data_IF_376507504003
#
_entry.id   IF_376507504003
#
_cell.length_a   1.000
_cell.length_b   1.000
_cell.length_c   1.000
_cell.angle_alpha   90.00
_cell.angle_beta   90.00
_cell.angle_gamma   90.00
#
_symmetry.space_group_name_H-M   'P 1'
#
loop_
_entity.id
_entity.type
_entity.pdbx_description
1 polymer ?
#
# COMPACT_ATOMS: atom_id res chain seq x y z
N UNK A 1 -51.43 -40.67 37.12
CA UNK A 1 -51.76 -39.51 37.16
C UNK A 1 -51.13 -39.33 38.97
N UNK A 2 -49.82 -38.16 38.40
CA UNK A 2 -49.63 -36.83 38.65
C UNK A 2 -48.50 -36.77 37.75
N UNK A 3 -48.65 -36.47 36.53
CA UNK A 3 -47.20 -35.44 36.21
C UNK A 3 -46.52 -34.18 37.07
N UNK A 4 -45.72 -34.41 37.79
CA UNK A 4 -44.93 -33.21 38.05
C UNK A 4 -43.64 -32.37 37.80
N UNK A 5 -43.07 -31.97 36.89
CA UNK A 5 -42.59 -30.61 36.64
C UNK A 5 -40.90 -31.01 37.07
N UNK A 6 -40.36 -31.79 36.54
CA UNK A 6 -38.84 -31.03 36.20
C UNK A 6 -38.34 -29.64 36.00
N UNK A 7 -38.37 -28.79 36.55
CA UNK A 7 -38.29 -27.43 36.87
C UNK A 7 -36.36 -27.40 35.27
N UNK A 8 -37.36 -27.47 34.05
CA UNK A 8 -36.29 -26.94 33.38
C UNK A 8 -35.74 -25.32 33.77
N UNK A 9 -34.77 -25.17 33.97
CA UNK A 9 -34.18 -23.87 34.42
C UNK A 9 -34.03 -23.27 32.38
N UNK A 10 -34.95 -22.43 32.46
CA UNK A 10 -34.85 -21.83 30.96
C UNK A 10 -33.58 -20.55 31.58
N UNK A 11 -32.62 -20.92 31.50
CA UNK A 11 -31.65 -20.36 30.55
C UNK A 11 -31.58 -19.58 29.70
N UNK A 12 -32.23 -18.53 29.65
CA UNK A 12 -32.62 -17.35 28.67
C UNK A 12 -31.03 -16.65 28.23
N UNK A 13 -30.51 -17.31 27.38
CA UNK A 13 -29.40 -16.75 26.54
C UNK A 13 -30.21 -15.65 26.15
N UNK A 14 -29.94 -14.77 26.68
CA UNK A 14 -30.14 -13.44 25.79
C UNK A 14 -28.80 -13.48 25.02
N UNK A 15 -29.31 -13.37 23.67
CA UNK A 15 -28.44 -12.78 22.50
C UNK A 15 -28.06 -11.56 23.09
N UNK A 16 -26.88 -11.44 23.49
CA UNK A 16 -26.29 -10.30 23.30
C UNK A 16 -26.04 -10.08 22.08
N UNK A 17 -26.96 -9.26 21.71
CA UNK A 17 -26.62 -8.33 20.33
C UNK A 17 -25.14 -7.81 20.73
N UNK A 18 -23.86 -8.19 19.96
CA UNK A 18 -22.41 -8.10 20.34
C UNK A 18 -22.45 -6.34 19.97
N UNK A 19 -22.62 -6.27 21.16
CA UNK A 19 -22.32 -4.86 21.85
C UNK A 19 -20.76 -4.16 20.82
N UNK A 20 -21.44 -3.44 19.70
CA UNK A 20 -20.31 -3.08 19.00
C UNK A 20 -19.49 -2.02 20.25
N UNK A 21 -18.91 -2.54 20.70
CA UNK A 21 -18.06 -1.76 22.32
C UNK A 21 -16.61 -0.70 21.15
N UNK A 22 -17.30 0.43 21.17
CA UNK A 22 -16.24 1.24 20.58
C UNK A 22 -15.02 0.50 20.80
N UNK A 23 -14.20 -0.15 20.31
CA UNK A 23 -12.77 -0.49 20.48
C UNK A 23 -11.78 0.76 20.48
N UNK A 24 -11.03 1.31 20.73
CA UNK A 24 -10.06 2.70 20.66
C UNK A 24 -9.31 1.88 19.46
N UNK A 25 -9.16 2.46 18.46
CA UNK A 25 -8.07 2.31 17.51
C UNK A 25 -6.97 2.17 17.77
N UNK A 26 -5.80 0.70 18.12
CA UNK A 26 -4.84 1.03 18.91
C UNK A 26 -4.21 1.83 17.70
N UNK A 27 -3.62 3.15 18.10
CA UNK A 27 -2.83 3.81 17.14
C UNK A 27 -1.74 3.48 17.70
N UNK A 28 -0.85 2.71 16.57
CA UNK A 28 0.39 1.74 17.18
C UNK A 28 1.67 3.18 16.68
N UNK A 29 2.48 2.64 17.36
CA UNK A 29 4.42 3.25 16.60
C UNK A 29 4.44 3.34 14.98
N UNK A 30 3.38 1.85 14.52
CA UNK A 30 3.72 1.74 13.59
C UNK A 30 3.07 2.68 12.03
N UNK A 31 2.24 3.31 13.00
CA UNK A 31 1.08 4.30 12.10
C UNK A 31 1.19 5.00 12.43
N UNK A 32 1.93 5.47 13.29
CA UNK A 32 3.05 7.26 13.54
C UNK A 32 4.08 7.01 12.44
N UNK A 33 5.05 6.35 12.24
CA UNK A 33 5.68 6.01 11.29
C UNK A 33 5.68 6.08 9.93
N UNK A 34 4.38 5.13 9.59
CA UNK A 34 3.93 5.01 8.61
C UNK A 34 3.50 6.56 8.05
N UNK A 35 3.08 7.33 8.46
CA UNK A 35 2.95 8.67 8.21
C UNK A 35 4.16 9.70 8.19
N UNK A 36 4.70 9.27 9.05
CA UNK A 36 6.21 10.50 9.29
C UNK A 36 7.11 9.83 8.06
N UNK A 37 7.65 8.74 8.25
CA UNK A 37 8.51 8.18 7.59
C UNK A 37 8.41 8.82 5.56
N UNK A 38 7.48 8.79 5.04
CA UNK A 38 7.19 8.81 4.05
C UNK A 38 6.81 10.62 3.83
N UNK A 39 6.22 11.43 5.19
CA UNK A 39 6.13 12.56 5.15
C UNK A 39 7.36 13.44 5.16
N UNK A 40 8.15 12.45 5.68
CA UNK A 40 9.76 13.83 5.90
C UNK A 40 10.64 12.92 4.30
N UNK A 41 10.61 12.26 3.99
CA UNK A 41 11.02 11.92 2.58
C UNK A 41 10.93 13.08 1.62
N UNK A 42 9.24 13.27 1.78
CA UNK A 42 8.60 14.17 0.84
C UNK A 42 8.71 15.72 1.29
N UNK A 43 8.92 15.93 2.70
CA UNK A 43 9.65 17.30 2.82
C UNK A 43 10.92 17.47 1.93
N UNK A 44 11.78 16.85 2.45
CA UNK A 44 13.39 16.80 1.54
C UNK A 44 13.40 16.94 0.14
N UNK A 45 12.35 16.36 -0.54
CA UNK A 45 12.23 16.22 -2.02
C UNK A 45 11.69 17.40 -2.21
N UNK A 46 10.43 18.08 -1.61
CA UNK A 46 9.81 19.47 -1.52
C UNK A 46 10.79 20.39 -1.60
N UNK A 47 11.83 20.59 -0.52
CA UNK A 47 13.00 21.55 -0.25
C UNK A 47 13.86 21.01 -1.53
N UNK A 48 14.57 20.36 -2.04
CA UNK A 48 15.33 19.64 -3.49
C UNK A 48 14.80 20.70 -4.29
N UNK A 49 13.38 20.13 -4.87
CA UNK A 49 12.82 21.09 -5.91
C UNK A 49 12.28 22.19 -5.96
N UNK A 50 12.58 22.74 -4.56
CA UNK A 50 12.20 24.46 -4.76
C UNK A 50 13.85 24.93 -4.53
N UNK A 51 15.09 24.27 -4.34
CA UNK A 51 16.53 24.40 -4.45
C UNK A 51 17.01 24.21 -6.09
N UNK A 52 16.48 23.27 -6.52
CA UNK A 52 16.21 23.20 -8.24
C UNK A 52 15.70 24.47 -8.95
N UNK A 53 14.82 25.18 -8.27
CA UNK A 53 14.38 26.07 -9.06
C UNK A 53 14.80 27.28 -8.89
N UNK A 54 15.48 27.21 -7.47
CA UNK A 54 15.93 28.74 -7.27
C UNK A 54 17.58 28.79 -8.10
N UNK A 55 17.93 27.54 -7.74
CA UNK A 55 19.50 27.47 -8.39
C UNK A 55 19.46 27.04 -10.07
N UNK A 56 18.50 27.81 -10.75
CA UNK A 56 18.44 27.21 -12.15
C UNK A 56 19.25 27.91 -12.82
N UNK A 57 20.04 29.32 -12.33
CA UNK A 57 20.75 29.94 -12.75
C UNK A 57 22.43 30.52 -11.47
N UNK A 58 22.64 29.20 -10.65
CA UNK A 58 23.43 29.19 -9.59
C UNK A 58 24.20 28.08 -10.09
N UNK A 59 25.36 27.64 -8.85
CA UNK A 59 26.42 27.25 -9.22
C UNK A 59 26.78 25.98 -8.70
N UNK A 60 25.74 26.35 -6.99
CA UNK A 60 25.49 25.43 -6.97
C UNK A 60 24.88 23.52 -7.12
N UNK A 61 25.18 22.48 -6.84
CA UNK A 61 24.20 21.62 -7.32
C UNK A 61 23.22 21.04 -6.58
N UNK A 62 22.37 21.46 -6.83
CA UNK A 62 21.13 21.09 -5.69
C UNK A 62 20.58 19.53 -5.54
N UNK A 63 21.09 18.68 -4.21
CA UNK A 63 20.98 17.77 -4.00
C UNK A 63 19.92 17.41 -2.51
N UNK A 64 19.37 16.18 -2.30
CA UNK A 64 18.87 16.26 -1.13
C UNK A 64 19.47 16.27 -0.01
N UNK A 65 20.85 16.25 0.10
CA UNK A 65 21.67 15.95 1.08
C UNK A 65 22.30 17.63 1.45
N UNK A 66 22.00 18.41 0.31
CA UNK A 66 21.92 20.34 0.74
C UNK A 66 20.81 20.34 1.45
N UNK A 67 19.49 19.86 0.95
CA UNK A 67 18.33 20.29 1.17
C UNK A 67 18.28 20.00 2.74
N UNK A 68 18.43 18.74 2.98
CA UNK A 68 18.73 18.58 4.66
C UNK A 68 19.68 19.46 5.46
N UNK A 69 20.66 19.95 5.07
CA UNK A 69 21.47 20.61 5.56
C UNK A 69 21.09 22.00 5.90
N UNK A 70 20.59 22.31 4.65
CA UNK A 70 19.94 23.56 4.82
C UNK A 70 18.18 23.81 5.96
N UNK A 71 17.63 22.93 5.62
CA UNK A 71 16.44 22.24 7.00
C UNK A 71 17.26 22.26 8.06
N UNK A 72 18.50 21.64 8.70
CA UNK A 72 18.90 21.36 9.82
C UNK A 72 19.46 23.01 10.31
N UNK A 73 20.16 23.66 8.93
CA UNK A 73 20.99 25.23 9.60
C UNK A 73 19.38 26.02 9.77
N UNK A 74 18.17 26.02 9.53
CA UNK A 74 17.24 26.86 9.61
C UNK A 74 16.58 26.27 11.38
N UNK A 75 16.48 25.08 11.33
CA UNK A 75 15.97 24.99 12.48
C UNK A 75 17.50 25.13 13.73
N UNK A 76 18.74 25.30 13.35
CA UNK A 76 20.08 25.95 14.26
C UNK A 76 19.80 27.37 14.51
N UNK A 77 19.51 28.01 13.41
CA UNK A 77 19.10 29.44 13.45
C UNK A 77 17.82 29.96 14.35
N UNK A 78 16.95 29.03 13.98
CA UNK A 78 15.49 29.51 15.16
C UNK A 78 15.75 29.18 16.26
N UNK A 79 17.22 28.59 17.08
CA UNK A 79 17.57 28.63 18.35
C UNK A 79 16.31 28.43 19.27
N UNK A 80 15.07 27.88 18.88
CA UNK A 80 13.61 27.43 19.57
C UNK A 80 13.63 26.01 19.88
N UNK A 81 13.17 25.24 20.84
CA UNK A 81 12.77 23.80 20.98
C UNK A 81 11.71 23.96 20.06
N UNK A 82 10.93 24.56 19.65
CA UNK A 82 9.34 24.63 19.07
C UNK A 82 9.45 24.17 17.23
N UNK A 83 11.23 24.55 16.52
CA UNK A 83 11.26 24.16 15.40
C UNK A 83 11.61 22.60 15.43
N UNK A 84 12.44 21.82 15.40
CA UNK A 84 11.64 20.52 15.39
C UNK A 84 10.60 20.17 15.82
N UNK A 85 9.79 20.56 16.36
CA UNK A 85 8.10 20.24 16.62
C UNK A 85 7.08 20.61 15.37
N UNK A 86 7.81 21.70 14.86
CA UNK A 86 7.08 22.23 13.75
C UNK A 86 7.59 21.01 12.30
N UNK A 87 8.63 20.86 12.37
CA UNK A 87 9.40 19.58 11.45
C UNK A 87 8.42 18.58 11.14
N UNK A 88 8.18 18.46 12.52
CA UNK A 88 7.64 16.80 12.51
C UNK A 88 5.91 16.88 12.30
N UNK A 89 5.36 18.10 12.39
CA UNK A 89 4.06 18.61 12.32
C UNK A 89 4.37 18.62 10.65
N UNK A 90 4.68 19.33 10.08
CA UNK A 90 4.31 19.18 8.51
C UNK A 90 4.90 18.19 7.81
N UNK A 91 5.71 17.43 8.10
CA UNK A 91 6.14 15.59 7.61
C UNK A 91 4.97 15.56 7.90
N UNK A 92 4.43 15.34 8.95
CA UNK A 92 2.68 14.40 9.47
C UNK A 92 1.74 14.95 8.50
N UNK A 93 1.61 16.35 8.00
CA UNK A 93 0.83 17.01 7.05
C UNK A 93 0.71 16.07 5.73
N UNK A 94 1.71 16.52 5.47
CA UNK A 94 2.56 15.95 3.95
C UNK A 94 1.97 14.24 4.05
N UNK A 95 2.46 13.82 4.62
CA UNK A 95 2.38 11.91 4.55
C UNK A 95 1.19 12.11 4.88
N UNK A 96 0.18 12.59 5.57
CA UNK A 96 -1.34 12.66 5.61
C UNK A 96 -1.88 13.19 3.93
N UNK A 97 -1.72 14.33 3.52
CA UNK A 97 -2.10 14.78 2.33
C UNK A 97 -2.13 13.43 1.37
N UNK A 98 -1.13 13.14 1.16
CA UNK A 98 -0.14 12.53 -0.24
C UNK A 98 -0.45 10.73 0.16
N UNK A 99 -1.10 10.22 0.75
CA UNK A 99 -1.18 8.57 1.55
C UNK A 99 -3.20 8.50 0.47
N UNK A 100 -4.01 9.34 0.59
CA UNK A 100 -5.03 8.65 -0.61
C UNK A 100 -4.39 8.32 -2.44
N UNK A 101 -4.06 10.01 -2.91
CA UNK A 101 -3.68 9.56 -3.78
C UNK A 101 -2.52 8.66 -4.51
N UNK A 102 -1.44 8.28 -3.51
CA UNK A 102 -0.47 7.65 -3.55
C UNK A 102 -0.86 6.01 -4.43
N UNK A 103 -1.73 5.35 -4.06
CA UNK A 103 -2.46 4.39 -4.00
C UNK A 103 -2.84 4.03 -5.59
N UNK A 104 -3.86 5.11 -5.94
CA UNK A 104 -4.11 5.28 -7.09
C UNK A 104 -3.01 5.59 -8.22
N UNK A 105 -2.26 6.77 -7.90
CA UNK A 105 -0.57 6.38 -9.27
C UNK A 105 -0.08 5.49 -9.69
N UNK A 106 0.24 4.72 -8.26
CA UNK A 106 0.75 3.74 -8.43
C UNK A 106 0.48 2.74 -8.99
N UNK A 107 -1.40 2.08 -8.77
CA UNK A 107 -1.93 1.28 -9.60
C UNK A 107 -1.79 1.57 -11.29
N UNK A 108 -2.02 2.82 -11.15
CA UNK A 108 -2.01 3.35 -12.51
C UNK A 108 -0.35 3.15 -13.54
N UNK A 109 0.51 3.17 -12.87
CA UNK A 109 1.65 3.19 -13.01
C UNK A 109 2.04 1.54 -13.19
N UNK A 110 1.68 0.77 -12.68
CA UNK A 110 2.07 -0.78 -12.31
C UNK A 110 1.45 -1.26 -14.18
N UNK A 111 0.86 -0.76 -14.96
CA UNK A 111 0.60 -1.22 -16.34
C UNK A 111 2.17 -1.13 -17.06
N UNK A 112 2.95 0.33 -16.50
CA UNK A 112 3.67 0.77 -17.57
C UNK A 112 5.15 -0.23 -17.13
N UNK A 113 5.18 -0.12 -15.71
CA UNK A 113 6.04 -1.01 -15.68
C UNK A 113 6.54 -2.48 -15.54
N UNK A 114 5.07 -3.32 -15.88
CA UNK A 114 5.25 -4.52 -16.43
C UNK A 114 5.22 -4.91 -17.76
N UNK A 115 4.92 -3.86 -18.82
CA UNK A 115 5.79 -3.50 -19.97
C UNK A 115 7.34 -2.86 -19.98
N UNK A 116 7.60 -2.44 -19.13
CA UNK A 116 9.43 -2.68 -18.93
C UNK A 116 9.90 -3.83 -18.60
N UNK A 117 9.27 -4.28 -18.12
CA UNK A 117 9.52 -5.95 -17.28
C UNK A 117 9.82 -6.56 -18.66
N UNK A 118 8.59 -6.97 -18.93
CA UNK A 118 8.60 -7.44 -20.18
C UNK A 118 9.74 -7.24 -21.39
N UNK A 119 10.05 -6.29 -21.68
CA UNK A 119 10.35 -5.79 -22.49
C UNK A 119 12.13 -6.03 -21.85
N UNK A 120 12.43 -5.68 -20.83
CA UNK A 120 13.93 -6.44 -20.33
C UNK A 120 13.82 -7.75 -20.06
N UNK A 121 12.73 -8.44 -20.13
CA UNK A 121 12.74 -10.30 -19.98
C UNK A 121 12.89 -10.64 -21.63
N UNK A 122 12.79 -10.12 -22.80
CA UNK A 122 12.72 -9.97 -23.68
C UNK A 122 14.22 -9.68 -24.24
N UNK A 123 14.63 -8.81 -23.68
CA UNK A 123 16.35 -8.68 -24.54
C UNK A 123 17.40 -10.00 -24.07
N UNK A 124 16.64 -10.44 -22.71
CA UNK A 124 17.41 -11.70 -22.21
C UNK A 124 16.78 -12.83 -22.28
N UNK A 125 15.49 -12.94 -23.01
CA UNK A 125 14.97 -14.44 -23.09
C UNK A 125 15.84 -15.05 -25.07
N UNK A 126 15.94 -16.66 -24.87
CA UNK A 126 16.41 -17.12 -26.03
C UNK A 126 15.22 -17.38 -27.08
N UNK A 127 15.37 -17.61 -27.91
CA UNK A 127 13.98 -17.63 -29.08
C UNK A 127 12.35 -18.67 -28.83
N UNK A 128 12.92 -19.93 -27.74
CA UNK A 128 12.07 -20.90 -27.58
C UNK A 128 11.39 -20.33 -26.42
N UNK A 129 12.16 -19.45 -25.31
CA UNK A 129 11.40 -18.29 -24.35
C UNK A 129 10.38 -17.23 -24.31
N UNK A 130 10.79 -16.52 -26.00
CA UNK A 130 10.31 -15.27 -26.47
C UNK A 130 8.46 -15.72 -27.30
N UNK A 131 8.22 -16.90 -27.41
CA UNK A 131 6.69 -17.45 -27.75
C UNK A 131 6.11 -18.03 -26.67
N UNK A 132 6.56 -18.46 -25.71
CA UNK A 132 6.15 -18.39 -24.12
C UNK A 132 5.93 -17.10 -23.72
N UNK A 133 6.63 -16.12 -23.25
CA UNK A 133 6.67 -14.66 -22.91
C UNK A 133 5.89 -13.96 -23.77
N UNK A 134 5.22 -14.19 -24.65
CA UNK A 134 4.33 -13.34 -25.49
C UNK A 134 2.92 -13.83 -25.26
N UNK A 135 2.46 -15.42 -25.08
CA UNK A 135 1.79 -15.82 -24.48
C UNK A 135 1.19 -15.58 -23.21
N UNK A 136 2.27 -15.45 -22.16
CA UNK A 136 2.08 -15.19 -21.15
C UNK A 136 1.75 -13.79 -20.70
N UNK A 137 2.12 -12.75 -21.49
CA UNK A 137 1.92 -11.13 -21.44
C UNK A 137 0.35 -10.90 -21.93
N UNK A 138 0.03 -11.61 -23.17
CA UNK A 138 -0.85 -10.89 -23.60
C UNK A 138 -1.89 -11.40 -22.11
N UNK A 139 -1.92 -12.43 -21.82
CA UNK A 139 -2.62 -13.12 -20.59
C UNK A 139 -2.31 -12.10 -19.47
N UNK A 140 -1.30 -11.69 -19.10
CA UNK A 140 -1.27 -10.95 -17.72
C UNK A 140 -1.68 -9.73 -17.59
N UNK A 141 -1.24 -8.80 -18.75
CA UNK A 141 -1.90 -7.98 -18.82
C UNK A 141 -2.76 -6.78 -18.87
N UNK A 142 -3.87 -7.67 -19.03
CA UNK A 142 -5.52 -7.41 -18.22
C UNK A 142 -5.66 -8.06 -16.96
N UNK A 143 -5.61 -9.20 -16.87
CA UNK A 143 -5.15 -9.85 -15.58
C UNK A 143 -4.79 -8.95 -14.16
N UNK A 144 -3.78 -7.71 -14.52
CA UNK A 144 -3.44 -7.20 -13.61
C UNK A 144 -3.83 -5.85 -13.32
N UNK A 145 -5.12 -5.25 -13.38
CA UNK A 145 -5.89 -4.66 -13.22
C UNK A 145 -6.30 -4.70 -11.48
N UNK A 146 -6.24 -3.80 -10.47
CA UNK A 146 -6.41 -4.03 -9.69
C UNK A 146 -8.02 -4.45 -9.49
N UNK A 147 -8.54 -4.86 -8.63
CA UNK A 147 -7.99 -6.03 -7.44
C UNK A 147 -7.11 -7.25 -7.64
N UNK A 148 -6.51 -7.73 -9.04
CA UNK A 148 -5.94 -8.62 -9.59
C UNK A 148 -6.95 -9.28 -9.45
N UNK A 149 -8.10 -9.53 -10.47
CA UNK A 149 -8.67 -10.38 -10.26
C UNK A 149 -8.52 -11.44 -10.87
N UNK A 150 -7.86 -11.49 -12.50
CA UNK A 150 -6.51 -12.45 -13.30
C UNK A 150 -5.98 -13.47 -12.70
N UNK A 151 -5.26 -12.72 -11.40
CA UNK A 151 -4.09 -13.54 -11.05
C UNK A 151 -4.97 -14.56 -9.74
N UNK A 152 -6.29 -13.66 -9.47
CA UNK A 152 -6.83 -14.70 -8.24
C UNK A 152 -8.01 -15.85 -8.85
N UNK A 153 -8.49 -15.40 -9.93
CA UNK A 153 -9.27 -16.00 -10.68
C UNK A 153 -9.51 -17.62 -10.38
N UNK A 154 -8.03 -17.89 -10.66
CA UNK A 154 -8.06 -19.71 -10.45
C UNK A 154 -7.54 -20.11 -9.10
N UNK A 155 -7.23 -19.46 -8.22
CA UNK A 155 -6.77 -19.45 -7.12
C UNK A 155 -8.37 -20.18 -5.75
N UNK A 156 -7.93 -21.17 -5.40
CA UNK A 156 -8.84 -22.16 -4.69
C UNK A 156 -9.37 -21.11 -3.77
N UNK A 157 -8.58 -20.56 -3.64
CA UNK A 157 -8.99 -19.14 -1.89
C UNK A 157 -10.58 -17.96 -2.36
N UNK A 158 -9.89 -17.82 -3.20
CA UNK A 158 -10.62 -16.65 -4.25
C UNK A 158 -12.25 -17.20 -4.76
N UNK A 159 -12.14 -18.65 -5.09
CA UNK A 159 -13.28 -19.35 -5.62
C UNK A 159 -14.36 -19.73 -4.45
N UNK A 160 -13.76 -19.96 -3.35
CA UNK A 160 -13.92 -20.68 -2.22
C UNK A 160 -14.96 -19.16 -1.69
N UNK A 161 -13.97 -18.28 -1.63
CA UNK A 161 -14.29 -17.00 -0.77
C UNK A 161 -15.91 -16.22 -1.69
N UNK A 162 -15.52 -16.80 -3.01
CA UNK A 162 -16.98 -16.13 -4.02
C UNK A 162 -17.93 -16.34 -3.73
N UNK A 163 -17.70 -18.22 -3.36
CA UNK A 163 -18.87 -18.77 -3.39
C UNK A 163 -19.25 -18.77 -2.23
N UNK A 164 -19.10 -18.56 -1.10
CA UNK A 164 -19.05 -17.71 0.10
C UNK A 164 -20.09 -16.51 0.18
N UNK A 165 -19.65 -15.27 -0.25
CA UNK A 165 -20.23 -14.19 -0.72
C UNK A 165 -21.75 -14.21 -0.98
N UNK A 166 -21.64 -15.07 -2.16
CA UNK A 166 -22.54 -15.03 -3.07
C UNK A 166 -23.80 -16.13 -2.71
N UNK A 167 -23.54 -16.50 -1.67
CA UNK A 167 -24.07 -17.64 -0.58
C UNK A 167 -24.88 -16.70 0.03
N UNK A 168 -24.25 -15.70 0.67
CA UNK A 168 -24.86 -14.33 1.82
C UNK A 168 -25.60 -13.24 1.49
N UNK A 169 -24.71 -12.68 0.40
CA UNK A 169 -25.50 -11.90 -0.62
C UNK A 169 -26.79 -12.03 -1.36
N UNK A 170 -26.52 -13.01 -2.04
CA UNK A 170 -27.66 -13.51 -2.98
C UNK A 170 -27.57 -12.82 -4.56
N UNK A 171 -26.14 -12.06 -4.28
CA UNK A 171 -26.04 -11.52 -5.98
C UNK A 171 -24.36 -12.12 -6.14
N UNK A 172 -24.55 -12.09 -7.29
CA UNK A 172 -22.69 -12.61 -7.92
C UNK A 172 -21.88 -11.25 -7.19
N UNK A 173 -20.38 -11.47 -6.68
CA UNK A 173 -19.60 -10.20 -5.91
C UNK A 173 -19.28 -9.50 -7.81
N UNK A 174 -19.18 -9.89 -8.82
CA UNK A 174 -18.76 -9.45 -10.22
C UNK A 174 -19.72 -8.42 -10.22
N UNK A 175 -20.79 -8.37 -10.06
CA UNK A 175 -22.04 -7.38 -10.00
C UNK A 175 -22.12 -5.71 -9.12
N UNK A 176 -21.30 -6.02 -8.26
CA UNK A 176 -21.10 -4.75 -7.36
C UNK A 176 -20.13 -3.76 -8.02
N UNK A 177 -20.80 -3.00 -7.96
CA UNK A 177 -19.63 -1.12 -8.18
C UNK A 177 -18.69 -1.02 -7.73
N UNK A 178 -17.22 -1.19 -8.41
CA UNK A 178 -15.99 -1.13 -7.85
C UNK A 178 -15.42 -2.30 -6.89
N UNK A 179 -14.38 -2.57 -7.47
CA UNK A 179 -13.08 -3.44 -6.70
C UNK A 179 -14.21 -4.62 -6.19
N UNK A 180 -14.52 -5.45 -6.97
CA UNK A 180 -15.57 -6.77 -7.20
C UNK A 180 -15.36 -7.72 -6.26
N UNK A 181 -14.47 -8.44 -5.38
CA UNK A 181 -14.70 -9.08 -4.01
C UNK A 181 -14.05 -8.81 -3.02
N UNK A 182 -12.79 -7.88 -3.13
CA UNK A 182 -11.67 -7.49 -2.21
C UNK A 182 -12.70 -7.16 -0.85
N UNK A 183 -13.74 -5.88 -1.84
CA UNK A 183 -14.08 -4.61 -0.92
C UNK A 183 -15.44 -5.07 -0.26
N UNK A 184 -15.67 -6.29 -0.69
CA UNK A 184 -16.87 -7.11 0.02
C UNK A 184 -16.42 -7.77 1.14
N UNK A 185 -15.53 -8.55 0.91
CA UNK A 185 -14.96 -9.86 1.82
C UNK A 185 -14.73 -8.84 3.01
N UNK A 186 -14.12 -7.40 3.35
CA UNK A 186 -13.12 -6.47 4.05
C UNK A 186 -14.53 -6.02 5.05
N UNK A 187 -15.94 -6.01 3.79
CA UNK A 187 -16.92 -5.08 4.85
C UNK A 187 -17.63 -6.68 5.41
N UNK A 188 -17.86 -7.66 5.08
CA UNK A 188 -18.14 -8.89 5.41
C UNK A 188 -17.14 -9.05 6.57
N UNK A 189 -16.09 -9.04 6.87
CA UNK A 189 -14.98 -8.98 8.04
C UNK A 189 -15.29 -8.02 8.95
N UNK A 190 -15.31 -6.99 8.48
CA UNK A 190 -16.15 -6.12 9.41
C UNK A 190 -17.20 -6.24 10.43
N UNK A 191 -17.81 -6.70 9.92
CA UNK A 191 -19.53 -7.50 10.72
C UNK A 191 -19.18 -8.77 11.48
N UNK A 192 -18.57 -9.44 10.71
CA UNK A 192 -18.66 -11.16 11.39
C UNK A 192 -17.12 -11.05 12.16
N UNK A 193 -16.01 -11.05 12.27
CA UNK A 193 -14.74 -10.13 13.13
C UNK A 193 -14.48 -9.56 12.69
N UNK A 194 -14.39 -7.98 13.48
CA UNK A 194 -13.91 -6.87 13.96
C UNK A 194 -11.94 -6.96 13.97
N UNK A 195 -11.96 -8.15 14.87
CA UNK A 195 -10.17 -8.25 14.84
C UNK A 195 -9.89 -8.48 13.87
N UNK A 196 -9.92 -9.72 13.12
CA UNK A 196 -9.60 -9.64 11.89
C UNK A 196 -9.52 -8.89 10.86
N UNK A 197 -10.74 -7.94 10.66
CA UNK A 197 -10.68 -6.85 10.06
C UNK A 197 -9.77 -6.00 10.29
N UNK A 198 -9.09 -5.71 11.74
CA UNK A 198 -8.32 -4.74 12.12
C UNK A 198 -6.80 -5.11 11.19
N UNK A 199 -6.38 -6.35 11.67
CA UNK A 199 -5.16 -6.89 11.05
C UNK A 199 -5.21 -6.81 9.67
N UNK A 200 -6.03 -6.95 8.39
CA UNK A 200 -6.59 -6.63 7.25
C UNK A 200 -6.43 -5.17 6.73
N UNK A 201 -6.62 -4.19 7.70
CA UNK A 201 -6.71 -2.69 7.80
C UNK A 201 -4.70 -2.42 8.21
N UNK A 202 -4.49 -3.11 9.02
CA UNK A 202 -2.92 -2.76 9.27
C UNK A 202 -2.36 -3.85 7.91
N UNK A 203 -2.26 -4.31 7.43
CA UNK A 203 -1.66 -4.29 6.48
C UNK A 203 -2.37 -3.56 5.05
N UNK A 204 -3.33 -2.83 4.54
CA UNK A 204 -3.61 -2.26 3.73
C UNK A 204 -2.81 -0.96 4.37
N UNK A 205 -2.28 -0.35 5.50
CA UNK A 205 -1.58 0.67 5.91
C UNK A 205 -0.29 0.72 5.70
N UNK A 206 0.15 -0.45 5.73
CA UNK A 206 1.72 -1.04 5.01
C UNK A 206 2.11 -0.79 3.56
N UNK A 207 0.98 -1.15 3.03
CA UNK A 207 0.72 -1.18 1.57
C UNK A 207 1.19 0.09 1.11
N UNK A 208 0.22 1.17 1.87
CA UNK A 208 -0.44 2.38 1.52
C UNK A 208 1.35 3.09 1.73
N UNK A 209 2.08 2.85 3.16
CA UNK A 209 3.05 3.49 3.02
C UNK A 209 4.33 3.08 2.26
N UNK A 210 3.83 2.30 1.84
CA UNK A 210 4.98 1.53 0.98
C UNK A 210 4.80 2.02 -0.06
N UNK A 211 3.76 2.67 -0.76
CA UNK A 211 3.04 3.43 -2.17
C UNK A 211 3.58 4.90 -1.85
N UNK A 212 3.64 5.28 -1.17
CA UNK A 212 3.93 6.86 -0.61
C UNK A 212 5.54 6.75 -0.72
N UNK A 213 6.44 6.01 -0.58
CA UNK A 213 7.73 5.80 -0.45
C UNK A 213 8.25 5.29 -1.84
N UNK A 214 7.68 4.75 -2.10
CA UNK A 214 7.70 4.29 -3.96
C UNK A 214 7.56 5.68 -4.48
N UNK A 215 6.76 6.26 -4.25
CA UNK A 215 6.21 7.90 -5.20
C UNK A 215 7.50 8.62 -5.00
N UNK A 216 7.84 8.62 -3.65
CA UNK A 216 9.04 9.55 -2.77
C UNK A 216 9.99 9.14 -3.89
N UNK A 217 10.90 7.82 -4.19
CA UNK A 217 11.93 7.47 -4.91
C UNK A 217 11.62 7.80 -6.28
N UNK A 218 10.34 7.66 -6.81
CA UNK A 218 10.01 8.08 -8.27
C UNK A 218 10.48 9.35 -8.72
N UNK A 219 9.68 10.15 -7.99
CA UNK A 219 10.19 11.96 -7.68
C UNK A 219 11.65 11.97 -7.33
N UNK A 220 12.58 11.87 -6.73
CA UNK A 220 13.83 12.29 -6.56
C UNK A 220 14.18 10.91 -7.71
N UNK A 221 13.92 10.10 -8.39
CA UNK A 221 14.62 10.20 -9.64
C UNK A 221 14.06 10.73 -10.77
N UNK A 222 12.92 11.72 -10.73
CA UNK A 222 12.70 12.31 -11.67
C UNK A 222 13.24 13.63 -11.93
N UNK A 223 13.78 14.28 -10.46
CA UNK A 223 14.68 15.41 -9.96
C UNK A 223 15.92 14.99 -10.33
N UNK A 224 16.28 14.00 -10.23
CA UNK A 224 18.35 13.85 -10.47
C UNK A 224 18.33 13.74 -11.94
N UNK A 225 17.06 13.30 -12.86
CA UNK A 225 17.12 13.67 -14.67
C UNK A 225 17.65 14.27 -14.69
N UNK A 226 16.47 15.39 -14.42
CA UNK A 226 16.34 16.71 -14.76
C UNK A 226 17.32 17.36 -14.00
N UNK A 227 18.00 17.69 -12.69
CA UNK A 227 19.24 18.11 -12.66
C UNK A 227 20.21 17.99 -13.69
N UNK A 228 20.54 16.35 -13.85
CA UNK A 228 21.70 15.87 -14.98
C UNK A 228 21.60 16.96 -15.88
N UNK A 229 19.99 16.66 -16.54
CA UNK A 229 20.45 17.08 -17.85
C UNK A 229 19.82 18.84 -18.25
N UNK A 230 19.87 19.04 -17.11
CA UNK A 230 20.67 20.73 -16.72
C UNK A 230 22.13 21.17 -16.76
N UNK A 231 22.53 19.87 -15.61
CA UNK A 231 24.07 20.00 -16.18
C UNK A 231 25.12 19.68 -17.13
N UNK A 232 23.88 18.61 -17.77
CA UNK A 232 24.64 18.13 -19.42
C UNK A 232 24.25 19.72 -20.35
N UNK A 233 23.53 20.54 -20.28
CA UNK A 233 23.45 21.89 -20.82
C UNK A 233 24.09 22.54 -20.67
N UNK A 234 24.57 22.83 -19.02
CA UNK A 234 25.38 24.20 -19.19
C UNK A 234 26.96 23.76 -18.72
N UNK A 235 27.32 23.00 -19.26
CA UNK A 235 29.05 22.11 -19.31
C UNK A 235 29.58 22.23 -18.07
N UNK A 236 28.67 21.75 -17.00
CA UNK A 236 29.02 21.84 -15.24
C UNK A 236 30.86 20.94 -15.20
N UNK A 237 31.30 20.96 -14.36
CA UNK A 237 32.42 20.43 -13.81
C UNK A 237 32.03 18.74 -13.56
N UNK A 238 33.09 18.07 -13.93
CA UNK A 238 32.91 16.51 -14.26
C UNK A 238 32.43 15.75 -12.75
N UNK A 239 32.89 16.67 -11.80
CA UNK A 239 32.86 16.07 -10.27
C UNK A 239 31.44 15.67 -10.03
N UNK A 240 30.71 17.24 -10.31
CA UNK A 240 29.33 16.85 -9.89
C UNK A 240 28.19 16.21 -10.95
N UNK A 241 28.71 16.17 -11.99
CA UNK A 241 27.94 14.80 -13.04
C UNK A 241 27.90 13.68 -11.78
N UNK A 242 29.24 13.41 -11.67
CA UNK A 242 29.35 12.20 -10.84
C UNK A 242 28.48 11.81 -9.34
N UNK A 243 28.01 13.25 -8.73
CA UNK A 243 27.84 13.32 -7.74
C UNK A 243 25.67 12.73 -8.18
N UNK A 244 25.63 13.66 -8.76
CA UNK A 244 23.92 13.72 -9.90
C UNK A 244 23.92 12.16 -10.16
N UNK A 245 24.87 11.43 -10.70
CA UNK A 245 24.35 10.57 -11.29
C UNK A 245 24.60 9.40 -9.92
N UNK A 246 25.91 9.28 -8.81
CA UNK A 246 25.65 8.29 -7.85
C UNK A 246 24.00 8.33 -7.34
N UNK A 247 23.16 9.83 -6.98
CA UNK A 247 21.90 9.84 -6.43
C UNK A 247 21.19 9.61 -7.34
N UNK A 248 21.04 9.58 -8.78
CA UNK A 248 20.30 9.13 -9.62
C UNK A 248 20.16 7.61 -9.25
N UNK A 249 21.17 6.78 -9.80
CA UNK A 249 21.11 5.28 -9.29
C UNK A 249 21.05 4.62 -8.31
N UNK A 250 21.15 5.89 -6.83
CA UNK A 250 20.84 5.51 -5.69
C UNK A 250 19.17 5.34 -5.96
N UNK A 251 18.12 6.40 -6.28
CA UNK A 251 17.25 6.65 -6.50
C UNK A 251 16.34 5.65 -7.27
N UNK A 252 16.75 5.14 -8.26
CA UNK A 252 16.80 3.96 -9.67
C UNK A 252 16.47 2.95 -8.55
N UNK A 253 17.41 2.75 -7.76
CA UNK A 253 17.96 1.07 -6.78
C UNK A 253 16.24 1.33 -5.94
N UNK A 254 16.40 2.19 -5.18
CA UNK A 254 15.26 2.43 -4.09
C UNK A 254 14.18 2.46 -4.61
N UNK A 255 13.88 2.72 -6.03
CA UNK A 255 12.35 3.06 -6.48
C UNK A 255 12.44 1.35 -6.99
N UNK A 256 13.10 0.79 -7.50
CA UNK A 256 12.90 -0.58 -8.03
C UNK A 256 12.53 -1.75 -6.60
N UNK A 257 13.53 -1.64 -5.46
CA UNK A 257 13.17 -2.33 -4.53
C UNK A 257 11.77 -1.69 -3.94
N UNK A 258 11.65 -0.90 -3.61
CA UNK A 258 10.42 -0.32 -3.14
C UNK A 258 8.96 -0.88 -3.87
N UNK A 259 9.37 -0.83 -5.51
CA UNK A 259 8.22 -1.43 -6.23
C UNK A 259 7.37 -2.76 -6.37
N UNK A 260 8.72 -3.57 -6.00
CA UNK A 260 9.19 -4.97 -5.76
C UNK A 260 8.38 -5.74 -4.25
N UNK A 261 9.10 -4.15 -3.37
CA UNK A 261 8.20 -4.66 -2.19
C UNK A 261 6.38 -4.86 -2.13
N UNK A 262 5.85 -3.49 -2.95
CA UNK A 262 4.79 -3.15 -2.79
C UNK A 262 4.12 -4.06 -3.25
N UNK A 263 4.59 -4.62 -4.54
CA UNK A 263 3.61 -5.85 -5.29
C UNK A 263 3.24 -6.80 -4.26
N UNK A 264 4.41 -7.37 -3.47
CA UNK A 264 4.28 -8.41 -3.12
C UNK A 264 3.58 -8.55 -1.36
N UNK A 265 3.48 -6.88 -1.20
CA UNK A 265 3.03 -6.54 0.05
C UNK A 265 1.29 -6.74 -0.23
N UNK A 266 0.98 -6.35 -1.33
CA UNK A 266 -0.41 -6.01 -2.27
C UNK A 266 -1.20 -7.68 -2.23
N UNK A 267 0.13 -7.96 -2.82
CA UNK A 267 -0.31 -9.52 -3.35
C UNK A 267 -0.78 -10.49 -1.58
N UNK A 268 0.23 -9.95 -0.94
CA UNK A 268 -0.29 -10.86 0.43
C UNK A 268 -1.47 -10.12 0.97
N UNK A 269 -1.52 -8.92 1.03
CA UNK A 269 -2.74 -8.48 1.88
C UNK A 269 -4.02 -8.91 0.79
N UNK A 270 -3.97 -9.10 -0.11
CA UNK A 270 -5.44 -9.77 -0.87
C UNK A 270 -5.51 -11.24 -0.39
N UNK A 271 -4.42 -11.64 -0.47
CA UNK A 271 -4.69 -13.25 0.15
C UNK A 271 -4.52 -13.40 1.94
N UNK A 272 -4.13 -12.50 2.70
CA UNK A 272 -4.75 -12.65 3.72
C UNK A 272 -6.27 -12.35 3.90
N UNK A 273 -6.47 -11.09 3.83
CA UNK A 273 -7.79 -10.66 3.36
C UNK A 273 -8.90 -12.03 3.29
N UNK A 274 -8.85 -12.84 1.94
CA UNK A 274 -9.19 -13.51 1.74
C UNK A 274 -9.67 -14.82 2.71
N UNK A 275 -8.22 -15.45 3.65
CA UNK A 275 -8.23 -16.40 4.08
C UNK A 275 -8.80 -15.55 5.46
N UNK A 276 -8.98 -14.55 5.90
CA UNK A 276 -9.57 -14.37 7.26
C UNK A 276 -11.10 -14.35 7.03
N UNK A 277 -11.46 -14.09 6.26
CA UNK A 277 -12.93 -14.04 5.67
C UNK A 277 -13.74 -15.37 5.76
N UNK A 278 -12.78 -16.52 5.09
CA UNK A 278 -13.22 -17.61 5.35
C UNK A 278 -13.09 -18.40 6.47
N UNK A 279 -12.17 -17.87 7.40
CA UNK A 279 -12.00 -18.25 8.94
C UNK A 279 -13.25 -17.50 9.80
N UNK A 280 -13.58 -16.81 9.39
CA UNK A 280 -14.74 -15.79 10.59
C UNK A 280 -15.85 -16.41 10.15
N UNK A 281 -16.24 -17.26 8.52
CA UNK A 281 -16.83 -17.73 8.27
C UNK A 281 -17.29 -19.08 8.62
N UNK A 282 -15.82 -19.91 8.89
CA UNK A 282 -15.72 -21.22 9.24
C UNK A 282 -16.36 -21.17 11.08
N UNK A 283 -15.82 -20.34 11.65
CA UNK A 283 -15.96 -19.80 12.99
C UNK A 283 -16.81 -19.80 13.50
N UNK A 284 -17.76 -19.14 12.44
CA UNK A 284 -19.80 -18.60 12.46
C UNK A 284 -20.95 -19.76 12.03
N UNK A 285 -20.16 -20.63 11.81
CA UNK A 285 -20.65 -21.73 11.25
C UNK A 285 -21.03 -22.97 12.33
N UNK A 286 -19.64 -23.17 12.65
CA UNK A 286 -19.43 -24.22 13.93
C UNK A 286 -20.50 -23.66 15.40
N UNK A 287 -20.38 -21.78 15.38
CA UNK A 287 -21.27 -21.07 16.81
C UNK A 287 -22.44 -21.68 16.35
N UNK A 288 -22.85 -22.24 14.96
CA UNK A 288 -24.18 -21.76 14.92
C UNK A 288 -24.90 -23.35 15.15
N UNK A 289 -23.98 -24.10 14.45
CA UNK A 289 -24.52 -25.87 14.96
C UNK A 289 -24.25 -25.97 16.29
N UNK A 290 -23.15 -25.62 17.28
CA UNK A 290 -23.29 -25.71 18.52
C UNK A 290 -24.98 -24.70 19.14
N UNK A 291 -25.47 -23.96 18.58
CA UNK A 291 -26.72 -22.98 18.81
C UNK A 291 -28.13 -24.35 18.73
N UNK A 292 -28.08 -25.17 17.51
CA UNK A 292 -28.93 -25.78 16.87
C UNK A 292 -29.02 -27.23 17.61
N UNK A 293 -27.33 -27.74 18.18
CA UNK A 293 -27.64 -28.92 18.82
C UNK A 293 -28.12 -28.83 20.69
N UNK A 294 -28.78 -27.82 20.95
CA UNK A 294 -29.22 -27.43 22.03
C UNK A 294 -31.44 -27.07 22.21
#
# INVERSE_FOLDING_TARGET
MVLGQAARVTKKVEVTAMETKFRPIPITILDIMAILLPGFAWLILIVTAFEITRTLHGTEVPSPILAWERIVLAMKKANTWFAPLTLVMISLLIGYLLKPGAIFITEGMDRHWHKIRFWIKRISAKEADEAKLKKDADESFDKLKFPFNGIYKQDKLYINVREMLTAKVGCSPEEFYSNQIFAVAKRYLRLAAPTLWEESERREAEVRMTAVMFLAFLCSTLLGLFTLSFQLANYLPNREKRMTLGWLMLSLLLSWLTKESLYRLRKREVGYTYLNALIAHHCRDEARQDETDI
#
